data_IF_761453300141
#
_entry.id   IF_761453300141
#
_cell.length_a   1.000
_cell.length_b   1.000
_cell.length_c   1.000
_cell.angle_alpha   90.00
_cell.angle_beta   90.00
_cell.angle_gamma   90.00
#
_symmetry.space_group_name_H-M   'P 1'
#
loop_
_entity.id
_entity.type
_entity.pdbx_description
1 polymer ?
#
# COMPACT_ATOMS: atom_id res chain seq x y z
N UNK A 1 14.29 6.10 -7.27
CA UNK A 1 13.64 4.82 -6.67
C UNK A 1 12.04 4.92 -7.54
N UNK A 2 11.29 5.87 -7.77
CA UNK A 2 10.10 6.12 -8.55
C UNK A 2 9.98 5.09 -9.94
N UNK A 3 11.26 4.99 -10.46
CA UNK A 3 10.90 4.60 -11.88
C UNK A 3 11.20 2.83 -11.73
N UNK A 4 11.79 2.09 -10.59
CA UNK A 4 11.50 1.10 -10.53
C UNK A 4 10.34 0.57 -10.17
N UNK A 5 9.37 1.29 -9.01
CA UNK A 5 8.27 0.88 -8.64
C UNK A 5 7.16 0.94 -9.78
N UNK A 6 7.39 1.68 -11.15
CA UNK A 6 6.52 1.83 -12.06
C UNK A 6 7.36 0.86 -13.04
N UNK A 7 8.19 0.47 -13.20
CA UNK A 7 8.99 -0.68 -13.72
C UNK A 7 8.02 -2.11 -13.52
N UNK A 8 8.06 -2.29 -12.02
CA UNK A 8 7.22 -3.55 -11.23
C UNK A 8 6.00 -3.42 -11.56
N UNK A 9 5.46 -2.20 -11.13
CA UNK A 9 3.76 -1.70 -11.13
C UNK A 9 3.62 -2.69 -12.90
N UNK A 10 4.44 -2.14 -14.28
CA UNK A 10 4.27 -2.24 -15.83
C UNK A 10 4.46 -4.15 -15.83
N UNK A 11 5.17 -4.37 -14.74
CA UNK A 11 5.77 -6.05 -15.17
C UNK A 11 4.10 -6.37 -14.62
N UNK A 12 3.95 -6.57 -13.06
CA UNK A 12 2.52 -6.87 -12.70
C UNK A 12 1.51 -6.74 -13.55
N UNK A 13 0.87 -5.38 -14.27
CA UNK A 13 -0.08 -5.13 -15.19
C UNK A 13 -0.09 -6.11 -16.51
N UNK A 14 1.26 -6.61 -16.66
CA UNK A 14 0.96 -7.51 -17.91
C UNK A 14 0.28 -9.06 -17.81
N UNK A 15 0.17 -9.20 -16.42
CA UNK A 15 -0.83 -10.17 -15.65
C UNK A 15 -1.98 -10.00 -15.63
N UNK A 16 -2.70 -8.61 -16.06
CA UNK A 16 -4.24 -8.25 -16.14
C UNK A 16 -4.66 -9.52 -16.44
N UNK A 17 -5.79 -10.22 -15.75
CA UNK A 17 -6.84 -10.55 -16.94
C UNK A 17 -6.33 -12.13 -16.88
N UNK A 18 -5.06 -12.50 -16.25
CA UNK A 18 -4.49 -13.90 -16.84
C UNK A 18 -4.51 -14.79 -15.51
N UNK A 19 -4.92 -14.39 -14.17
CA UNK A 19 -4.81 -15.03 -13.36
C UNK A 19 -6.23 -15.60 -12.36
N UNK A 20 -7.62 -14.68 -12.21
CA UNK A 20 -8.65 -15.24 -11.49
C UNK A 20 -9.60 -15.07 -12.70
N UNK A 21 -9.75 -13.40 -13.63
CA UNK A 21 -10.71 -13.53 -14.68
C UNK A 21 -10.29 -12.76 -15.82
N UNK A 22 -10.89 -13.37 -16.77
CA UNK A 22 -10.88 -12.15 -17.91
C UNK A 22 -11.13 -10.50 -17.57
N UNK A 23 -12.10 -10.16 -17.06
CA UNK A 23 -12.44 -8.82 -16.77
C UNK A 23 -11.42 -8.42 -15.66
N UNK A 24 -10.98 -9.16 -14.36
CA UNK A 24 -10.31 -8.74 -13.53
C UNK A 24 -9.03 -8.43 -13.91
N UNK A 25 -8.49 -7.10 -13.25
CA UNK A 25 -7.49 -6.81 -13.24
C UNK A 25 -6.62 -6.99 -12.23
N UNK A 26 -6.11 -8.26 -12.50
CA UNK A 26 -5.25 -9.08 -10.46
C UNK A 26 -3.97 -8.31 -10.58
N UNK A 27 -2.98 -7.84 -11.70
CA UNK A 27 -2.03 -7.52 -11.48
C UNK A 27 -1.84 -6.42 -11.21
N UNK A 28 -3.10 -5.00 -11.47
CA UNK A 28 -2.92 -4.18 -10.87
C UNK A 28 -3.38 -3.72 -9.48
N UNK A 29 -4.73 -4.48 -8.96
CA UNK A 29 -4.87 -5.46 -7.64
C UNK A 29 -3.41 -5.55 -6.82
N UNK A 30 -3.13 -6.57 -7.43
CA UNK A 30 -1.57 -6.93 -6.59
C UNK A 30 -0.17 -5.95 -6.40
N UNK A 31 -0.07 -4.99 -7.83
CA UNK A 31 0.48 -3.96 -7.51
C UNK A 31 0.34 -2.76 -6.20
N UNK A 32 -1.19 -2.48 -5.94
CA UNK A 32 -1.38 -1.85 -4.76
C UNK A 32 -1.54 -2.52 -3.55
N UNK A 33 -2.05 -3.73 -3.52
CA UNK A 33 -2.13 -4.60 -2.47
C UNK A 33 -0.37 -4.36 -1.84
N UNK A 34 0.58 -4.96 -2.55
CA UNK A 34 2.25 -4.79 -1.85
C UNK A 34 2.55 -3.41 -1.67
N UNK A 35 2.31 -2.82 -2.53
CA UNK A 35 2.73 -1.46 -2.12
C UNK A 35 1.82 -0.47 -1.25
N UNK A 36 0.62 -0.91 -1.30
CA UNK A 36 -0.08 -0.87 0.57
C UNK A 36 0.58 -1.25 1.76
N UNK A 37 0.64 -2.82 1.39
CA UNK A 37 1.30 -3.17 2.48
C UNK A 37 2.73 -2.69 2.81
N UNK A 38 3.57 -2.56 2.14
CA UNK A 38 5.11 -1.84 2.34
C UNK A 38 4.79 -0.54 2.61
N UNK A 39 3.91 0.58 2.70
CA UNK A 39 3.25 1.60 3.51
C UNK A 39 3.10 1.51 4.77
N UNK A 40 2.39 0.66 5.28
CA UNK A 40 1.97 0.26 6.38
C UNK A 40 3.20 0.32 7.51
N UNK A 41 3.56 -1.04 6.73
CA UNK A 41 5.22 -1.66 7.50
C UNK A 41 6.48 -0.84 7.49
N UNK A 42 6.39 0.48 6.17
CA UNK A 42 7.50 1.35 6.66
C UNK A 42 6.82 2.52 7.72
N UNK A 43 5.75 3.39 7.57
CA UNK A 43 5.14 4.00 8.55
C UNK A 43 5.37 3.55 9.56
N UNK A 44 4.92 2.56 10.72
CA UNK A 44 5.37 1.76 11.54
C UNK A 44 6.81 1.60 11.94
N UNK A 45 7.28 1.43 10.97
CA UNK A 45 8.82 1.41 11.36
C UNK A 45 9.71 2.24 11.96
N UNK A 46 9.00 3.99 10.98
CA UNK A 46 9.07 5.31 10.95
C UNK A 46 9.12 5.89 12.53
N UNK A 47 7.26 5.91 12.68
CA UNK A 47 6.53 6.80 13.58
C UNK A 47 5.81 5.62 14.76
N UNK A 48 6.39 4.23 14.90
CA UNK A 48 6.30 3.44 15.93
C UNK A 48 7.05 3.43 17.21
N UNK A 49 6.53 3.66 18.61
CA UNK A 49 7.51 3.80 19.85
C UNK A 49 7.63 2.37 19.57
N UNK A 50 8.79 1.82 20.54
CA UNK A 50 9.82 1.19 20.97
C UNK A 50 8.81 0.53 22.14
N UNK A 51 8.60 1.33 23.48
CA UNK A 51 7.89 0.76 24.48
C UNK A 51 6.85 1.73 24.36
N UNK A 52 5.64 1.41 25.28
CA UNK A 52 4.69 2.65 25.89
C UNK A 52 4.88 3.89 26.75
N UNK A 53 6.05 3.20 27.43
CA UNK A 53 6.55 4.28 28.59
C UNK A 53 7.74 5.08 27.99
N UNK A 54 8.52 5.13 26.77
CA UNK A 54 9.42 5.69 26.65
C UNK A 54 9.50 6.44 25.10
N UNK A 55 9.64 7.78 24.79
CA UNK A 55 9.54 8.19 23.41
C UNK A 55 10.39 7.82 22.51
N UNK A 56 10.99 6.63 22.87
CA UNK A 56 12.14 6.03 21.28
C UNK A 56 11.55 5.30 20.33
N UNK A 57 11.45 6.03 19.27
CA UNK A 57 10.82 5.15 18.13
C UNK A 57 11.43 3.92 17.82
N UNK A 58 11.12 3.35 17.47
CA UNK A 58 11.94 1.86 16.48
C UNK A 58 13.06 2.44 15.70
N UNK A 59 12.96 3.18 15.18
CA UNK A 59 14.22 3.62 14.31
C UNK A 59 14.58 5.11 14.92
N UNK A 60 15.25 5.22 15.94
CA UNK A 60 15.48 6.49 16.17
C UNK A 60 16.93 7.41 15.45
N UNK A 61 17.40 6.80 14.32
CA UNK A 61 18.29 7.09 13.84
C UNK A 61 17.71 8.17 12.66
N UNK A 62 17.68 9.75 12.14
CA UNK A 62 17.04 10.48 11.42
C UNK A 62 16.72 9.80 10.52
N UNK A 63 18.53 9.68 9.88
CA UNK A 63 18.84 9.29 8.12
C UNK A 63 18.09 8.56 7.92
N UNK A 64 18.10 6.91 8.46
CA UNK A 64 17.23 5.90 8.14
C UNK A 64 15.64 6.14 8.06
N UNK A 65 14.95 7.02 8.77
CA UNK A 65 13.70 6.93 8.96
C UNK A 65 13.41 8.29 7.49
N UNK A 66 14.76 8.97 7.11
CA UNK A 66 14.67 9.64 5.97
C UNK A 66 14.33 8.71 4.09
N UNK A 67 15.51 7.94 4.72
CA UNK A 67 15.35 6.83 3.40
C UNK A 67 14.69 6.27 3.32
N UNK A 68 14.20 5.85 4.67
CA UNK A 68 12.47 5.03 4.52
C UNK A 68 11.33 5.45 3.84
N UNK A 69 11.44 6.90 4.45
CA UNK A 69 10.19 7.59 3.78
C UNK A 69 10.61 7.84 2.45
N UNK A 70 11.80 8.36 2.05
CA UNK A 70 11.79 8.66 0.77
C UNK A 70 11.98 7.16 -0.12
N UNK A 71 12.00 6.40 0.43
CA UNK A 71 11.58 4.72 -0.46
C UNK A 71 9.93 4.53 -0.29
N UNK A 72 8.82 4.45 0.92
CA UNK A 72 7.99 4.50 0.78
C UNK A 72 7.23 5.79 0.11
N UNK A 73 7.64 6.37 -0.17
CA UNK A 73 6.99 7.99 -1.24
C UNK A 73 7.58 7.75 -2.80
N UNK A 74 8.49 7.23 -3.01
CA UNK A 74 9.15 7.36 -4.14
C UNK A 74 8.88 5.58 -5.21
N UNK A 75 9.22 4.51 -3.93
CA UNK A 75 9.11 3.61 -4.62
C UNK A 75 7.74 3.02 -4.80
N UNK A 76 7.16 3.02 -3.34
CA UNK A 76 5.84 2.47 -3.15
C UNK A 76 4.91 3.10 -3.96
N UNK A 77 4.63 4.49 -4.07
CA UNK A 77 4.05 5.40 -4.52
C UNK A 77 3.91 5.51 -6.01
N UNK A 78 5.17 4.69 -6.22
CA UNK A 78 4.85 4.36 -8.29
C UNK A 78 4.44 3.32 -8.51
N UNK A 79 4.51 2.08 -6.89
CA UNK A 79 4.31 1.15 -7.64
C UNK A 79 2.88 1.13 -7.80
N UNK A 80 2.03 1.72 -6.72
CA UNK A 80 0.52 1.50 -6.17
C UNK A 80 0.11 2.93 -7.27
N UNK A 81 -1.36 2.78 -7.73
CA UNK A 81 -2.52 3.28 -8.81
C UNK A 81 -3.59 3.83 -8.71
N UNK A 82 -3.52 5.22 -8.12
CA UNK A 82 -5.21 5.46 -8.35
C UNK A 82 -5.73 5.64 -9.42
N UNK A 83 -5.06 6.38 -10.82
CA UNK A 83 -5.45 6.69 -11.67
C UNK A 83 -5.85 5.11 -12.98
N UNK A 84 -4.48 4.17 -13.26
CA UNK A 84 -5.37 2.74 -13.41
C UNK A 84 -6.29 2.48 -12.93
N UNK A 85 -6.30 1.67 -11.87
CA UNK A 85 -7.63 1.53 -10.97
C UNK A 85 -8.83 2.12 -10.99
N UNK A 86 -9.10 3.31 -11.39
CA UNK A 86 -10.45 4.28 -11.69
C UNK A 86 -10.62 4.12 -12.89
N UNK A 87 -9.66 3.93 -13.80
CA UNK A 87 -9.80 4.04 -15.62
C UNK A 87 -10.37 2.24 -15.14
N UNK A 88 -9.78 1.22 -14.98
CA UNK A 88 -10.06 0.18 -15.12
C UNK A 88 -11.50 0.04 -14.36
N UNK A 89 -12.09 0.76 -13.60
CA UNK A 89 -13.33 0.75 -13.10
C UNK A 89 -14.16 1.11 -13.68
N UNK A 90 -14.01 2.67 -14.62
CA UNK A 90 -15.01 2.83 -15.17
C UNK A 90 -15.36 1.80 -16.35
N UNK A 91 -13.70 1.20 -17.18
CA UNK A 91 -14.25 0.39 -18.31
C UNK A 91 -15.12 -0.74 -17.64
N UNK A 92 -15.51 -1.23 -16.86
CA UNK A 92 -15.96 -2.00 -16.33
C UNK A 92 -17.45 -2.15 -16.75
N UNK A 93 -18.28 -2.78 -17.90
CA UNK A 93 -19.60 -2.67 -18.27
C UNK A 93 -20.58 -3.02 -17.17
N UNK A 94 -20.30 -3.76 -16.42
CA UNK A 94 -21.50 -3.84 -15.38
C UNK A 94 -21.00 -3.50 -14.14
N UNK A 95 -22.52 -2.72 -13.33
CA UNK A 95 -21.84 -2.29 -11.72
C UNK A 95 -22.03 -3.05 -10.70
N UNK A 96 -21.88 -4.38 -11.15
CA UNK A 96 -21.99 -5.24 -10.15
C UNK A 96 -20.64 -6.03 -9.80
N UNK A 97 -19.56 -5.42 -11.01
CA UNK A 97 -18.31 -6.16 -11.00
C UNK A 97 -17.55 -4.79 -10.57
N UNK A 98 -18.32 -3.53 -11.20
CA UNK A 98 -17.34 -2.11 -10.54
C UNK A 98 -17.26 -2.32 -9.05
N UNK A 99 -18.36 -2.54 -8.01
CA UNK A 99 -18.69 -2.61 -6.92
C UNK A 99 -17.43 -4.23 -6.30
N UNK A 100 -17.63 -4.66 -7.00
CA UNK A 100 -16.80 -5.90 -6.25
C UNK A 100 -15.35 -5.66 -6.25
N UNK A 101 -14.86 -5.52 -7.90
CA UNK A 101 -13.66 -4.87 -7.69
C UNK A 101 -13.36 -4.14 -6.99
N UNK A 102 -14.29 -2.50 -6.61
CA UNK A 102 -13.85 -1.91 -5.79
C UNK A 102 -13.77 -1.77 -4.37
N UNK A 103 -14.30 -2.88 -3.95
CA UNK A 103 -14.48 -3.34 -2.80
C UNK A 103 -13.10 -4.47 -2.20
N UNK A 104 -13.02 -5.42 -3.50
CA UNK A 104 -12.06 -6.46 -3.37
C UNK A 104 -10.40 -5.99 -3.16
N UNK A 105 -10.43 -4.70 -3.94
CA UNK A 105 -9.11 -3.68 -3.45
C UNK A 105 -9.03 -2.71 -2.62
N UNK A 106 -10.37 -2.27 -1.95
CA UNK A 106 -9.75 -1.16 -0.94
C UNK A 106 -9.66 -2.03 0.19
N UNK A 107 -10.70 -2.89 0.86
CA UNK A 107 -10.86 -3.88 2.10
C UNK A 107 -9.51 -4.29 2.12
N UNK A 108 -8.83 -5.00 1.46
CA UNK A 108 -7.14 -5.30 1.80
C UNK A 108 -6.75 -4.41 2.14
N UNK A 109 -6.31 -3.40 1.39
CA UNK A 109 -5.36 -2.30 1.52
C UNK A 109 -5.74 -2.12 3.02
N UNK A 110 -7.09 -1.61 3.18
CA UNK A 110 -7.74 -0.75 4.70
C UNK A 110 -7.34 -1.64 5.82
N UNK A 111 -7.99 -3.16 5.21
CA UNK A 111 -7.30 -4.18 6.62
C UNK A 111 -5.78 -4.19 7.24
N UNK A 112 -5.03 -3.95 6.58
CA UNK A 112 -3.50 -3.91 6.06
C UNK A 112 -3.33 -2.84 6.94
N UNK A 113 -3.55 -1.23 7.09
CA UNK A 113 -3.41 -0.22 7.21
C UNK A 113 -3.71 -0.46 8.57
N UNK A 114 -5.10 -0.35 8.83
CA UNK A 114 -5.72 -1.03 10.63
C UNK A 114 -5.08 -1.84 11.49
N UNK A 115 -4.59 -3.18 10.69
CA UNK A 115 -4.40 -4.54 11.27
C UNK A 115 -2.24 -4.02 12.05
N UNK A 116 -1.59 -3.02 11.19
CA UNK A 116 -0.60 -2.66 11.32
C UNK A 116 -0.34 -1.55 11.93
N UNK A 117 -0.89 -0.41 11.27
CA UNK A 117 -0.83 0.70 11.83
C UNK A 117 -1.44 0.97 13.54
N UNK A 118 -2.95 0.60 13.31
CA UNK A 118 -4.13 0.73 14.09
C UNK A 118 -3.51 0.15 15.39
N UNK A 119 -3.61 -1.48 15.52
CA UNK A 119 -2.98 -2.32 16.25
C UNK A 119 -2.04 -1.66 17.18
N UNK A 120 -0.71 -0.70 16.45
CA UNK A 120 0.28 -0.74 17.28
C UNK A 120 0.36 0.66 17.81
N UNK A 121 -0.82 1.65 17.11
CA UNK A 121 -1.10 2.50 17.82
C UNK A 121 -2.19 2.53 18.82
N UNK A 122 -2.51 1.87 18.87
CA UNK A 122 -3.57 1.15 20.16
C UNK A 122 -2.91 0.48 21.55
N UNK A 123 -1.77 -0.10 21.08
CA UNK A 123 -1.04 -0.54 22.34
C UNK A 123 0.15 0.23 22.72
N UNK A 124 0.89 0.62 21.76
CA UNK A 124 2.12 1.29 21.82
C UNK A 124 2.21 2.81 21.72
N UNK A 125 1.35 3.16 21.16
CA UNK A 125 1.15 4.69 20.28
C UNK A 125 1.91 5.09 19.22
N UNK A 126 1.70 6.16 18.42
CA UNK A 126 2.48 7.12 17.21
C UNK A 126 3.12 7.87 17.85
N UNK A 127 4.29 8.15 17.14
CA UNK A 127 4.51 9.68 16.66
C UNK A 127 3.50 10.53 16.36
N UNK A 128 2.57 11.45 16.78
CA UNK A 128 1.99 12.09 16.01
C UNK A 128 3.30 13.51 15.81
N UNK A 129 3.71 13.28 14.36
CA UNK A 129 4.52 14.28 14.27
C UNK A 129 3.47 15.58 13.56
#
# INVERSE_FOLDING_TARGET
>A
MGAFGALLRFKLSAFNGRFFAPWFPTGTLMANLIGCLLIAVIDLLISGYKNSTSDTLLISNRVHRFILKGFSLGFCGALTTMSSFINELYNLDHPKFQHIYFWATFMPCFTFILLIDGSYAWTRGFQHT
#
